data_IF_822138305158
#
_entry.id   IF_822138305158
#
_cell.length_a   1.000
_cell.length_b   1.000
_cell.length_c   1.000
_cell.angle_alpha   90.00
_cell.angle_beta   90.00
_cell.angle_gamma   90.00
#
_symmetry.space_group_name_H-M   'P 1'
#
loop_
_entity.id
_entity.type
_entity.pdbx_description
1 polymer ?
#
# COMPACT_ATOMS: atom_id res chain seq x y z
N UNK A 1 9.90 -74.82 -47.00
CA UNK A 1 10.31 -75.90 -48.10
C UNK A 1 11.12 -75.52 -49.04
N UNK A 2 12.64 -75.53 -48.30
CA UNK A 2 13.79 -75.60 -48.71
C UNK A 2 14.78 -77.18 -49.04
N UNK A 3 14.43 -77.64 -49.84
CA UNK A 3 15.50 -78.91 -49.75
C UNK A 3 16.62 -78.31 -49.92
N UNK A 4 17.71 -78.20 -48.57
CA UNK A 4 18.51 -77.92 -48.22
C UNK A 4 19.76 -79.36 -49.02
N UNK A 5 19.94 -78.49 -50.08
CA UNK A 5 21.28 -79.55 -50.90
C UNK A 5 22.24 -79.65 -49.68
N UNK A 6 22.66 -80.66 -49.27
CA UNK A 6 23.89 -81.19 -48.52
C UNK A 6 25.08 -80.77 -49.33
N UNK A 7 25.83 -79.87 -49.18
CA UNK A 7 26.89 -79.41 -49.69
C UNK A 7 27.90 -80.48 -49.84
N UNK A 8 27.99 -82.26 -50.84
CA UNK A 8 28.52 -82.85 -51.02
C UNK A 8 29.91 -81.99 -51.78
N UNK A 9 30.59 -82.43 -51.15
CA UNK A 9 31.95 -82.25 -51.80
C UNK A 9 32.56 -82.76 -53.03
N UNK A 10 31.72 -84.10 -53.24
CA UNK A 10 31.93 -85.57 -54.01
C UNK A 10 30.28 -86.02 -53.97
N UNK A 11 29.74 -86.20 -55.25
CA UNK A 11 28.58 -86.35 -55.22
C UNK A 11 28.18 -87.58 -55.22
N UNK A 12 27.61 -88.25 -54.33
CA UNK A 12 27.34 -89.76 -53.70
C UNK A 12 27.07 -90.62 -55.06
N UNK A 13 26.34 -89.73 -56.31
CA UNK A 13 26.01 -90.67 -57.42
C UNK A 13 27.23 -90.99 -58.12
N UNK A 14 28.66 -90.30 -57.84
CA UNK A 14 29.28 -90.24 -58.11
C UNK A 14 30.46 -91.94 -57.75
N UNK A 15 30.67 -91.53 -56.53
CA UNK A 15 31.28 -92.25 -55.81
C UNK A 15 30.63 -93.99 -55.93
N UNK A 16 29.39 -93.69 -55.94
CA UNK A 16 28.61 -95.21 -55.95
C UNK A 16 29.00 -95.87 -57.93
N UNK A 17 28.74 -94.75 -58.74
CA UNK A 17 29.33 -95.38 -60.31
C UNK A 17 31.19 -95.79 -59.97
N UNK A 18 31.27 -95.03 -59.07
CA UNK A 18 33.22 -95.28 -59.74
C UNK A 18 33.29 -96.56 -59.01
N UNK A 19 32.15 -97.16 -57.73
CA UNK A 19 32.12 -98.30 -57.20
C UNK A 19 31.99 -99.75 -57.73
N UNK A 20 30.87 -99.11 -58.49
CA UNK A 20 30.27 -100.02 -59.63
C UNK A 20 31.61 -100.74 -60.57
N UNK A 21 31.75 -99.40 -61.17
CA UNK A 21 33.33 -99.89 -62.26
C UNK A 21 33.64 -100.34 -61.87
N UNK A 22 34.63 -100.09 -60.48
CA UNK A 22 35.76 -101.04 -59.51
C UNK A 22 35.00 -102.29 -59.69
N UNK A 23 33.79 -102.60 -59.29
CA UNK A 23 33.50 -104.30 -59.16
C UNK A 23 33.26 -104.75 -60.32
N UNK A 24 33.03 -104.04 -61.73
CA UNK A 24 32.90 -105.15 -62.74
C UNK A 24 34.23 -104.78 -63.26
N UNK A 25 34.93 -104.35 -62.89
CA UNK A 25 36.46 -104.40 -63.53
C UNK A 25 37.41 -105.27 -62.81
N UNK A 26 36.82 -105.44 -61.54
CA UNK A 26 37.61 -106.41 -61.06
C UNK A 26 36.83 -108.09 -61.41
N UNK A 27 35.32 -108.32 -61.63
CA UNK A 27 34.51 -109.35 -61.66
C UNK A 27 35.50 -110.10 -63.64
N UNK A 28 35.81 -108.52 -64.41
CA UNK A 28 36.88 -109.08 -65.26
C UNK A 28 38.12 -109.01 -65.36
N UNK A 29 39.04 -109.35 -64.30
CA UNK A 29 40.08 -109.35 -63.63
C UNK A 29 41.16 -108.29 -64.57
N UNK A 30 40.61 -107.03 -64.68
CA UNK A 30 40.97 -105.67 -65.31
C UNK A 30 42.16 -105.43 -64.01
N UNK A 31 43.54 -105.25 -64.37
CA UNK A 31 44.25 -104.63 -63.69
C UNK A 31 43.77 -103.19 -63.43
N UNK A 32 43.38 -102.87 -63.96
CA UNK A 32 42.72 -101.12 -63.26
C UNK A 32 41.69 -101.10 -62.23
N UNK A 33 41.34 -102.29 -62.20
CA UNK A 33 40.12 -102.28 -60.76
C UNK A 33 41.12 -102.30 -59.63
N UNK A 34 42.45 -102.37 -59.56
CA UNK A 34 43.07 -102.75 -58.64
C UNK A 34 43.43 -101.45 -58.17
N UNK A 35 43.45 -100.41 -58.82
CA UNK A 35 44.44 -99.33 -58.73
C UNK A 35 42.93 -97.86 -58.60
N UNK A 36 42.38 -98.46 -59.29
CA UNK A 36 40.77 -97.67 -58.84
C UNK A 36 40.39 -98.08 -57.81
N UNK A 37 40.44 -99.13 -57.16
CA UNK A 37 40.17 -99.72 -55.42
C UNK A 37 41.12 -98.74 -54.42
N UNK A 38 42.65 -99.13 -54.96
CA UNK A 38 43.18 -98.28 -53.85
C UNK A 38 42.97 -96.51 -54.15
N UNK A 39 42.70 -95.89 -55.14
CA UNK A 39 42.40 -94.54 -55.11
C UNK A 39 41.38 -94.66 -54.36
N UNK A 40 39.95 -94.95 -54.37
CA UNK A 40 38.87 -95.14 -53.89
C UNK A 40 38.99 -95.13 -52.19
N UNK A 41 39.98 -96.53 -51.85
CA UNK A 41 40.72 -96.30 -50.35
C UNK A 41 41.35 -95.52 -49.57
N UNK A 42 42.06 -94.86 -50.68
CA UNK A 42 42.85 -93.76 -50.58
C UNK A 42 42.24 -92.58 -49.99
N UNK A 43 41.07 -92.14 -50.94
CA UNK A 43 40.59 -90.83 -50.88
C UNK A 43 38.90 -91.19 -49.93
N UNK A 44 38.64 -92.29 -49.62
CA UNK A 44 37.84 -92.65 -48.54
C UNK A 44 37.71 -91.76 -47.28
N UNK A 45 38.79 -91.91 -46.71
CA UNK A 45 38.94 -90.96 -45.18
C UNK A 45 38.79 -89.82 -45.60
N UNK A 46 39.12 -89.20 -46.40
CA UNK A 46 39.47 -87.57 -47.04
C UNK A 46 37.91 -87.09 -47.02
N UNK A 47 37.11 -88.04 -48.10
CA UNK A 47 35.60 -87.54 -48.17
C UNK A 47 34.68 -87.53 -47.11
N UNK A 48 34.88 -88.80 -46.06
CA UNK A 48 34.43 -88.94 -44.84
C UNK A 48 34.41 -87.75 -43.75
N UNK A 49 36.40 -87.16 -43.69
CA UNK A 49 36.57 -86.42 -42.83
C UNK A 49 36.14 -84.68 -42.97
N UNK A 50 36.20 -84.66 -44.66
CA UNK A 50 35.17 -83.73 -45.48
C UNK A 50 33.72 -82.97 -44.91
N UNK A 51 32.98 -84.49 -44.93
CA UNK A 51 31.60 -84.73 -44.86
C UNK A 51 31.69 -84.32 -43.00
N UNK A 52 32.37 -84.72 -42.12
CA UNK A 52 32.00 -84.64 -40.90
C UNK A 52 32.34 -82.84 -40.90
N UNK A 53 33.37 -82.34 -41.28
CA UNK A 53 33.71 -80.71 -41.00
C UNK A 53 32.47 -80.09 -41.47
N UNK A 54 32.06 -80.23 -42.45
CA UNK A 54 30.90 -79.69 -42.90
C UNK A 54 29.40 -79.87 -42.01
N UNK A 55 29.31 -81.19 -41.77
CA UNK A 55 28.43 -81.07 -40.70
C UNK A 55 28.57 -80.41 -39.10
N UNK A 56 30.22 -80.32 -38.71
CA UNK A 56 30.39 -79.26 -38.01
C UNK A 56 30.05 -77.90 -38.10
N UNK A 57 30.66 -77.30 -39.03
CA UNK A 57 30.26 -76.05 -39.92
C UNK A 57 28.57 -75.69 -40.06
N UNK A 58 28.05 -76.62 -39.85
CA UNK A 58 26.73 -76.45 -40.39
C UNK A 58 25.66 -76.73 -38.83
N UNK A 59 26.33 -77.48 -38.45
CA UNK A 59 26.13 -77.14 -36.58
C UNK A 59 26.52 -75.90 -35.70
N UNK A 60 27.72 -75.57 -35.93
CA UNK A 60 27.98 -74.06 -35.50
C UNK A 60 27.04 -73.17 -36.53
N UNK A 61 27.07 -73.16 -37.28
CA UNK A 61 26.45 -71.93 -38.10
C UNK A 61 25.12 -71.88 -37.58
N UNK A 62 24.35 -73.07 -37.88
CA UNK A 62 22.38 -72.84 -37.47
C UNK A 62 22.22 -72.71 -36.17
N UNK A 63 23.79 -73.10 -35.01
CA UNK A 63 23.88 -72.36 -33.06
C UNK A 63 23.97 -71.40 -33.16
N UNK A 64 24.90 -70.57 -34.66
CA UNK A 64 24.81 -69.17 -34.45
C UNK A 64 23.65 -68.32 -34.68
N UNK A 65 23.28 -69.18 -35.96
CA UNK A 65 22.09 -68.07 -36.22
C UNK A 65 20.71 -68.58 -35.11
N UNK A 66 20.34 -69.47 -34.90
CA UNK A 66 19.37 -69.58 -33.39
C UNK A 66 19.78 -68.39 -32.45
N UNK A 67 21.54 -68.58 -31.87
CA UNK A 67 21.45 -67.72 -30.95
C UNK A 67 21.33 -66.03 -31.57
N UNK A 68 21.50 -65.59 -32.39
CA UNK A 68 21.59 -64.40 -32.31
C UNK A 68 19.51 -63.87 -33.04
N UNK A 69 19.16 -64.89 -33.62
CA UNK A 69 17.88 -64.65 -33.61
C UNK A 69 17.00 -64.39 -32.55
N UNK A 70 17.44 -65.15 -31.40
CA UNK A 70 17.04 -64.85 -29.96
C UNK A 70 17.29 -64.35 -29.34
N UNK A 71 18.52 -63.04 -29.47
CA UNK A 71 19.07 -62.22 -29.05
C UNK A 71 18.35 -61.06 -29.58
N UNK A 72 17.96 -61.22 -30.93
CA UNK A 72 17.86 -59.96 -31.57
C UNK A 72 15.89 -60.02 -30.86
N UNK A 73 15.29 -61.24 -31.04
CA UNK A 73 13.93 -61.23 -30.60
C UNK A 73 13.80 -60.72 -29.10
N UNK A 74 14.87 -60.83 -28.33
CA UNK A 74 14.71 -60.67 -26.95
C UNK A 74 14.97 -59.03 -27.05
N UNK A 75 15.93 -58.34 -27.71
CA UNK A 75 16.20 -56.75 -28.16
C UNK A 75 14.96 -56.18 -28.30
N UNK A 76 13.91 -56.83 -29.63
CA UNK A 76 13.13 -56.02 -29.94
C UNK A 76 11.37 -56.24 -28.73
N UNK A 77 11.63 -57.09 -28.39
CA UNK A 77 10.93 -57.43 -27.03
C UNK A 77 11.07 -56.36 -25.79
N UNK A 78 12.34 -56.12 -25.30
CA UNK A 78 12.60 -55.16 -24.49
C UNK A 78 12.12 -53.27 -25.43
N UNK A 79 12.84 -53.02 -25.99
CA UNK A 79 12.54 -52.08 -26.79
C UNK A 79 11.06 -52.06 -26.93
N UNK A 80 10.23 -52.91 -27.19
CA UNK A 80 8.79 -53.02 -27.06
C UNK A 80 7.90 -52.31 -26.09
N UNK A 81 8.75 -53.06 -24.82
CA UNK A 81 8.31 -52.38 -23.07
C UNK A 81 8.73 -51.22 -23.02
N UNK A 82 9.71 -50.87 -23.45
CA UNK A 82 10.36 -49.49 -23.20
C UNK A 82 9.59 -48.40 -24.06
N UNK A 83 9.06 -48.72 -25.17
CA UNK A 83 8.01 -47.80 -25.85
C UNK A 83 6.72 -47.78 -25.49
N UNK A 84 5.96 -49.13 -24.62
CA UNK A 84 4.82 -48.58 -24.22
C UNK A 84 5.12 -48.14 -22.71
N UNK A 85 5.98 -48.43 -22.11
CA UNK A 85 6.44 -47.76 -20.80
C UNK A 85 6.71 -46.27 -21.38
N UNK A 86 7.17 -45.61 -21.53
CA UNK A 86 7.56 -44.38 -22.53
C UNK A 86 5.85 -43.45 -22.78
N UNK A 87 5.41 -44.49 -23.73
CA UNK A 87 4.03 -43.83 -23.87
C UNK A 87 2.97 -43.66 -22.76
N UNK A 88 2.90 -44.97 -21.85
CA UNK A 88 2.65 -44.38 -20.65
C UNK A 88 2.61 -43.13 -19.71
N UNK A 89 3.74 -43.30 -19.51
CA UNK A 89 5.09 -41.82 -18.84
C UNK A 89 4.25 -40.87 -19.91
N UNK A 90 4.36 -40.75 -20.93
CA UNK A 90 4.04 -39.57 -21.56
C UNK A 90 2.42 -39.14 -21.43
N UNK A 91 1.58 -39.80 -21.31
CA UNK A 91 0.26 -39.58 -21.03
C UNK A 91 -0.91 -39.35 -19.71
N UNK A 92 0.74 -39.94 -18.70
CA UNK A 92 0.59 -39.50 -17.44
C UNK A 92 1.03 -37.98 -17.08
N UNK A 93 2.04 -37.47 -18.08
CA UNK A 93 2.72 -35.68 -18.27
C UNK A 93 1.40 -35.29 -19.16
N UNK A 94 0.99 -35.74 -19.69
CA UNK A 94 -0.06 -34.83 -20.38
C UNK A 94 -1.10 -34.68 -19.55
N UNK A 95 -1.86 -35.63 -18.95
CA UNK A 95 -3.34 -35.51 -17.88
C UNK A 95 -2.40 -34.08 -17.03
N UNK A 96 -1.53 -34.10 -16.52
CA UNK A 96 -0.85 -33.23 -15.21
C UNK A 96 -0.38 -32.06 -15.80
N UNK A 97 -0.38 -32.14 -17.05
CA UNK A 97 -0.21 -30.65 -18.03
C UNK A 97 -1.71 -29.80 -17.87
N UNK A 98 -2.64 -30.70 -18.69
CA UNK A 98 -4.25 -30.29 -18.52
C UNK A 98 -4.37 -30.18 -17.41
N UNK A 99 -4.08 -31.29 -16.29
CA UNK A 99 -5.00 -30.90 -14.90
C UNK A 99 -4.09 -29.00 -13.97
N UNK A 100 -2.86 -28.70 -14.69
CA UNK A 100 -2.36 -27.92 -13.72
C UNK A 100 -2.68 -26.65 -15.19
N UNK A 101 -3.43 -26.64 -16.25
CA UNK A 101 -4.00 -25.74 -17.02
C UNK A 101 -5.17 -25.35 -16.49
N UNK A 102 -6.01 -26.29 -16.17
CA UNK A 102 -7.17 -25.67 -15.66
C UNK A 102 -6.85 -24.97 -14.25
N UNK A 103 -6.50 -25.68 -13.51
CA UNK A 103 -5.83 -24.76 -12.06
C UNK A 103 -5.45 -23.35 -12.25
N UNK A 104 -4.65 -23.34 -13.59
CA UNK A 104 -4.20 -21.81 -13.98
C UNK A 104 -4.93 -21.10 -14.27
N UNK A 105 -6.44 -21.64 -14.98
CA UNK A 105 -7.13 -20.35 -15.60
C UNK A 105 -8.46 -20.22 -14.44
N UNK A 106 -8.80 -20.89 -13.41
CA UNK A 106 -9.04 -21.09 -12.03
C UNK A 106 -8.40 -19.72 -11.37
N UNK A 107 -7.19 -20.11 -10.99
CA UNK A 107 -6.61 -18.80 -9.66
C UNK A 107 -6.71 -18.08 -10.92
N UNK A 108 -6.29 -17.40 -12.58
CA UNK A 108 -6.21 -16.34 -13.00
C UNK A 108 -7.76 -15.78 -13.03
N UNK A 109 -8.90 -16.59 -13.12
CA UNK A 109 -10.53 -15.97 -12.49
C UNK A 109 -10.44 -15.62 -10.84
N UNK A 110 -9.52 -16.18 -10.22
CA UNK A 110 -10.20 -15.76 -8.89
C UNK A 110 -8.92 -14.77 -8.63
N UNK A 111 -8.11 -14.37 -9.12
CA UNK A 111 -7.56 -13.26 -9.07
C UNK A 111 -8.22 -12.30 -9.50
N UNK A 112 -8.81 -12.09 -11.28
CA UNK A 112 -9.06 -11.34 -11.28
C UNK A 112 -10.74 -10.42 -10.76
N UNK A 113 -11.29 -11.89 -10.14
CA UNK A 113 -12.18 -11.35 -9.42
C UNK A 113 -11.81 -10.18 -7.96
N UNK A 114 -10.78 -10.92 -7.60
CA UNK A 114 -10.01 -10.12 -6.49
C UNK A 114 -9.76 -8.59 -6.50
N UNK A 115 -8.91 -8.84 -7.46
CA UNK A 115 -8.23 -7.29 -8.18
C UNK A 115 -9.98 -6.31 -8.32
N UNK A 116 -10.87 -7.05 -8.94
CA UNK A 116 -11.82 -5.89 -9.08
C UNK A 116 -12.53 -5.52 -8.15
N UNK A 117 -12.65 -6.51 -7.23
CA UNK A 117 -13.15 -6.61 -5.79
C UNK A 117 -12.28 -5.48 -5.00
N UNK A 118 -10.90 -5.37 -4.76
CA UNK A 118 -10.00 -4.39 -4.27
C UNK A 118 -9.94 -3.10 -4.98
N UNK A 119 -10.52 -3.20 -6.23
CA UNK A 119 -10.86 -1.41 -6.77
C UNK A 119 -12.31 -0.63 -6.59
N UNK A 120 -13.15 -1.82 -6.43
CA UNK A 120 -14.05 -1.47 -5.77
C UNK A 120 -14.14 -0.33 -4.83
N UNK A 121 -13.74 -1.53 -3.51
CA UNK A 121 -13.87 -1.17 -2.52
C UNK A 121 -12.49 -0.11 -1.87
N UNK A 122 -11.92 0.30 -3.10
CA UNK A 122 -10.74 1.30 -3.26
C UNK A 122 -11.70 2.97 -3.16
N UNK A 123 -12.35 2.82 -4.64
CA UNK A 123 -13.02 4.11 -4.61
C UNK A 123 -14.15 4.28 -3.65
N UNK A 124 -14.38 2.78 -3.23
CA UNK A 124 -15.90 3.39 -1.92
C UNK A 124 -14.93 4.11 -0.67
N UNK A 125 -13.86 3.12 -0.62
CA UNK A 125 -13.19 4.32 0.75
C UNK A 125 -12.97 5.65 0.44
N UNK A 126 -12.61 5.90 -0.97
CA UNK A 126 -11.97 7.46 -1.28
C UNK A 126 -13.48 8.13 -1.29
N UNK A 127 -14.64 7.90 -1.66
CA UNK A 127 -15.57 8.46 -1.55
C UNK A 127 -15.81 8.90 -0.31
N UNK A 128 -16.03 7.96 0.55
CA UNK A 128 -16.42 7.81 2.29
C UNK A 128 -15.00 9.35 2.94
N UNK A 129 -14.37 8.65 2.12
CA UNK A 129 -13.05 9.69 3.02
C UNK A 129 -12.93 11.22 2.48
N UNK A 130 -13.51 11.16 1.05
CA UNK A 130 -13.94 12.85 0.62
C UNK A 130 -15.20 13.48 1.45
N UNK A 131 -16.22 12.14 1.47
CA UNK A 131 -17.23 13.31 2.22
C UNK A 131 -17.35 13.75 3.56
N UNK A 132 -16.30 12.60 4.50
CA UNK A 132 -15.67 12.60 5.74
C UNK A 132 -15.45 14.04 6.05
N UNK A 133 -14.01 14.54 5.25
CA UNK A 133 -13.54 15.70 4.78
C UNK A 133 -14.65 16.94 4.37
N UNK A 134 -14.89 16.60 3.75
CA UNK A 134 -15.78 17.92 3.11
C UNK A 134 -16.68 18.02 4.51
N UNK A 135 -17.72 17.12 5.10
CA UNK A 135 -18.36 17.67 6.16
C UNK A 135 -17.80 18.17 7.62
N UNK A 136 -16.37 17.47 7.21
CA UNK A 136 -15.33 18.40 8.55
C UNK A 136 -14.77 19.80 8.16
N UNK A 137 -14.75 20.23 7.28
CA UNK A 137 -14.58 21.45 6.42
C UNK A 137 -15.66 22.58 6.40
N UNK A 138 -16.93 21.30 6.28
CA UNK A 138 -17.89 22.33 6.63
C UNK A 138 -18.31 23.37 7.74
N UNK A 139 -18.44 21.74 8.62
CA UNK A 139 -18.19 22.08 10.33
C UNK A 139 -17.19 23.36 10.82
N UNK A 140 -16.22 22.93 10.41
CA UNK A 140 -15.12 24.35 10.80
C UNK A 140 -15.77 25.71 10.21
N UNK A 141 -15.48 25.57 8.89
CA UNK A 141 -16.48 26.72 8.33
C UNK A 141 -17.37 27.85 9.58
N UNK A 142 -18.54 26.38 9.38
CA UNK A 142 -19.88 26.66 10.62
C UNK A 142 -19.29 27.33 11.82
N UNK A 143 -18.81 27.09 12.29
CA UNK A 143 -17.65 26.99 13.63
C UNK A 143 -17.20 28.15 14.09
N UNK A 144 -16.14 28.82 12.87
CA UNK A 144 -15.30 29.72 12.74
C UNK A 144 -16.75 31.28 12.44
N UNK A 145 -17.61 30.85 11.56
CA UNK A 145 -18.66 32.09 11.28
C UNK A 145 -19.40 32.55 12.39
N UNK A 146 -19.78 31.30 13.46
CA UNK A 146 -20.15 31.74 15.13
C UNK A 146 -19.50 32.36 15.57
N UNK A 147 -17.80 32.18 15.31
CA UNK A 147 -17.23 32.39 16.54
C UNK A 147 -17.19 34.01 15.94
N UNK A 148 -16.85 34.37 15.20
CA UNK A 148 -16.04 35.66 14.45
C UNK A 148 -18.22 36.52 14.08
N UNK A 149 -19.19 36.09 14.44
CA UNK A 149 -20.61 36.57 14.80
C UNK A 149 -20.73 37.28 16.46
N UNK A 150 -20.08 36.16 16.96
CA UNK A 150 -20.35 36.08 18.30
C UNK A 150 -19.09 37.29 18.75
N UNK A 151 -18.10 37.32 18.35
CA UNK A 151 -17.23 38.18 18.51
C UNK A 151 -17.48 39.96 17.52
N UNK A 152 -18.10 39.98 16.90
CA UNK A 152 -18.77 41.09 16.33
C UNK A 152 -19.87 41.91 17.21
N UNK A 153 -20.49 40.63 17.57
CA UNK A 153 -21.76 40.86 18.34
C UNK A 153 -21.39 41.68 19.96
N UNK A 154 -20.13 41.13 20.44
CA UNK A 154 -19.43 41.53 21.73
C UNK A 154 -18.77 42.87 21.60
N UNK A 155 -18.22 43.27 20.44
CA UNK A 155 -17.88 44.34 20.08
C UNK A 155 -18.40 45.90 19.81
N UNK A 156 -19.82 45.60 18.75
CA UNK A 156 -20.93 45.86 18.68
C UNK A 156 -21.23 46.37 20.66
N UNK A 157 -21.60 45.51 21.08
CA UNK A 157 -22.22 45.69 22.87
C UNK A 157 -21.12 46.88 23.63
N UNK A 158 -20.29 46.23 23.40
CA UNK A 158 -18.81 46.98 23.99
C UNK A 158 -18.81 48.39 23.71
N UNK A 159 -18.80 48.83 22.24
CA UNK A 159 -18.49 50.19 21.58
C UNK A 159 -20.13 50.94 21.96
N UNK A 160 -21.27 49.93 21.91
CA UNK A 160 -22.71 51.01 22.80
C UNK A 160 -22.25 51.60 23.94
N UNK A 161 -21.57 50.17 25.00
CA UNK A 161 -21.62 50.41 26.56
C UNK A 161 -20.69 51.14 26.72
N UNK A 162 -19.64 51.80 25.78
CA UNK A 162 -18.78 52.72 25.87
C UNK A 162 -18.83 53.92 25.44
N UNK A 163 -20.25 54.24 24.64
CA UNK A 163 -20.29 55.20 24.06
C UNK A 163 -21.73 55.74 25.20
N UNK A 164 -22.06 55.14 25.86
CA UNK A 164 -23.58 55.18 26.92
C UNK A 164 -22.46 55.98 28.34
N UNK A 165 -21.03 55.14 28.39
CA UNK A 165 -20.50 55.70 29.60
C UNK A 165 -19.66 57.10 29.18
N UNK A 166 -19.02 57.73 27.97
CA UNK A 166 -18.46 58.72 27.56
C UNK A 166 -20.00 59.85 27.82
N UNK A 167 -21.59 59.72 27.31
CA UNK A 167 -22.40 60.14 27.24
C UNK A 167 -22.52 60.64 29.02
N UNK A 168 -22.57 59.50 29.76
CA UNK A 168 -22.88 59.69 31.07
C UNK A 168 -21.93 60.89 31.91
N UNK A 169 -20.46 60.55 31.53
CA UNK A 169 -19.25 60.97 31.80
C UNK A 169 -19.56 62.51 31.10
N UNK A 170 -19.88 62.88 30.27
CA UNK A 170 -19.77 64.43 29.82
C UNK A 170 -21.01 65.18 30.84
N UNK A 171 -21.90 64.17 30.81
CA UNK A 171 -23.52 64.53 31.54
C UNK A 171 -23.09 65.15 32.98
N UNK A 172 -22.12 64.34 33.91
CA UNK A 172 -22.00 64.55 35.19
C UNK A 172 -21.15 65.76 35.40
N UNK A 173 -19.84 65.82 34.29
CA UNK A 173 -18.83 67.23 34.30
C UNK A 173 -19.23 68.30 33.86
N UNK A 174 -20.91 68.40 32.95
CA UNK A 174 -21.85 69.44 32.33
C UNK A 174 -22.53 69.64 33.89
N UNK A 175 -22.95 68.98 34.84
CA UNK A 175 -23.74 68.98 35.96
C UNK A 175 -22.73 69.63 36.75
N UNK A 176 -22.01 69.27 37.07
CA UNK A 176 -20.68 69.35 38.31
C UNK A 176 -20.65 71.30 37.52
N UNK A 177 -19.88 70.83 36.30
CA UNK A 177 -19.65 72.59 36.08
C UNK A 177 -20.81 73.79 36.67
N UNK A 178 -22.15 73.20 36.01
CA UNK A 178 -22.97 74.02 36.48
C UNK A 178 -22.91 74.52 37.62
N UNK A 179 -22.95 72.99 38.80
CA UNK A 179 -23.18 73.50 39.77
C UNK A 179 -21.67 74.09 41.13
N UNK A 180 -20.72 74.21 40.39
CA UNK A 180 -19.30 74.58 40.72
C UNK A 180 -19.88 76.03 40.16
N UNK A 181 -20.35 76.92 39.34
CA UNK A 181 -21.00 78.26 38.84
C UNK A 181 -21.55 78.51 39.71
N UNK A 182 -23.08 77.90 39.92
CA UNK A 182 -24.04 78.17 41.11
C UNK A 182 -23.48 78.73 42.41
N UNK A 183 -22.36 77.63 42.72
CA UNK A 183 -21.66 77.68 44.26
C UNK A 183 -20.68 79.10 44.32
N UNK A 184 -20.21 79.44 43.16
CA UNK A 184 -19.77 80.56 43.16
C UNK A 184 -20.38 81.30 42.86
N UNK A 185 -21.28 81.70 42.74
CA UNK A 185 -22.68 82.79 42.74
C UNK A 185 -22.62 83.08 43.66
N UNK A 186 -23.04 82.12 44.42
CA UNK A 186 -23.72 82.44 45.78
C UNK A 186 -22.91 82.65 46.73
N UNK A 187 -21.72 82.10 46.68
CA UNK A 187 -20.65 82.50 47.45
C UNK A 187 -19.84 84.17 47.32
N UNK A 188 -19.76 84.73 46.08
CA UNK A 188 -20.14 86.09 45.61
C UNK A 188 -21.39 86.53 45.59
N UNK A 189 -21.83 86.23 46.08
CA UNK A 189 -23.68 87.30 46.47
C UNK A 189 -23.06 87.18 48.47
N UNK A 190 -23.17 86.10 48.80
CA UNK A 190 -22.97 86.25 50.35
C UNK A 190 -21.48 87.01 50.42
N UNK A 191 -20.48 86.91 49.58
CA UNK A 191 -19.56 88.07 49.65
C UNK A 191 -20.63 89.15 50.05
N UNK A 192 -20.87 89.82 48.91
CA UNK A 192 -21.42 91.22 48.61
C UNK A 192 -22.24 91.42 49.78
N UNK A 193 -23.22 90.81 50.04
CA UNK A 193 -24.08 90.50 51.24
C UNK A 193 -23.19 91.10 52.68
N UNK A 194 -22.24 90.59 52.86
CA UNK A 194 -21.43 90.43 54.22
C UNK A 194 -20.75 91.80 54.25
N UNK A 195 -20.29 92.42 53.25
CA UNK A 195 -19.47 93.51 52.53
C UNK A 195 -20.74 94.91 52.96
N UNK A 196 -21.86 94.69 52.26
CA UNK A 196 -23.11 95.71 52.45
C UNK A 196 -23.42 95.74 53.90
N UNK A 197 -23.44 94.63 54.63
CA UNK A 197 -23.63 94.87 56.26
C UNK A 197 -22.34 95.19 56.85
N UNK A 198 -21.11 94.97 56.41
CA UNK A 198 -20.05 95.66 57.12
C UNK A 198 -20.10 96.55 56.93
N UNK A 199 -20.18 97.61 55.62
CA UNK A 199 -20.41 98.90 55.30
C UNK A 199 -21.54 99.65 56.32
N UNK A 200 -22.86 99.43 56.62
CA UNK A 200 -23.71 99.62 57.19
C UNK A 200 -23.22 99.71 58.35
N UNK A 201 -22.80 98.72 59.11
CA UNK A 201 -22.01 98.78 61.10
C UNK A 201 -21.22 99.86 60.60
N UNK A 202 -20.50 100.12 59.86
CA UNK A 202 -19.60 101.04 59.31
C UNK A 202 -19.91 102.95 59.79
N UNK A 203 -20.87 102.92 58.57
CA UNK A 203 -22.07 104.06 58.75
C UNK A 203 -22.63 104.36 60.05
N UNK A 204 -23.12 103.09 60.84
CA UNK A 204 -24.02 103.39 62.32
C UNK A 204 -23.23 103.32 63.17
N UNK A 205 -21.51 102.94 62.80
CA UNK A 205 -21.05 103.55 64.27
C UNK A 205 -20.75 104.74 64.05
N UNK A 206 -20.34 104.90 62.64
CA UNK A 206 -19.92 106.92 62.42
C UNK A 206 -21.37 107.85 62.54
N UNK A 207 -22.61 107.26 62.51
CA UNK A 207 -23.32 108.22 62.65
C UNK A 207 -23.33 107.86 64.92
N UNK A 208 -23.14 107.34 65.35
CA UNK A 208 -23.13 106.80 66.69
C UNK A 208 -22.04 107.98 67.21
N UNK A 209 -20.85 107.59 66.88
CA UNK A 209 -19.95 108.57 66.93
C UNK A 209 -20.03 110.05 66.90
N UNK A 210 -20.63 110.25 65.84
CA UNK A 210 -21.11 111.91 65.45
C UNK A 210 -21.40 112.42 66.30
N UNK A 211 -23.35 111.46 66.35
CA UNK A 211 -24.26 112.30 67.54
C UNK A 211 -23.32 112.10 69.03
N UNK A 212 -22.36 111.23 69.45
CA UNK A 212 -21.72 111.10 70.51
C UNK A 212 -21.07 112.84 70.61
N UNK A 213 -20.09 112.89 69.66
CA UNK A 213 -19.23 113.93 69.23
C UNK A 213 -20.08 115.42 69.27
N UNK A 214 -21.23 115.29 68.79
CA UNK A 214 -21.89 116.25 68.95
C UNK A 214 -22.42 117.00 70.56
N UNK A 215 -22.96 115.97 70.90
CA UNK A 215 -23.32 115.55 72.32
C UNK A 215 -22.26 116.31 73.13
N UNK A 216 -21.18 115.99 73.01
CA UNK A 216 -20.01 116.14 73.81
C UNK A 216 -19.77 117.71 73.22
N UNK A 217 -19.33 118.26 72.22
CA UNK A 217 -19.70 119.71 71.66
C UNK A 217 -20.92 120.08 72.63
N UNK A 218 -22.26 119.87 72.84
CA UNK A 218 -23.40 120.71 73.07
C UNK A 218 -23.07 120.65 74.98
N UNK A 219 -22.56 119.26 75.38
CA UNK A 219 -22.00 119.66 76.72
C UNK A 219 -20.84 121.06 77.09
N UNK A 220 -19.96 120.64 76.36
CA UNK A 220 -18.79 121.34 76.49
C UNK A 220 -19.29 122.88 76.01
N UNK A 221 -20.15 123.45 75.19
CA UNK A 221 -20.40 124.67 75.08
C UNK A 221 -21.61 124.94 75.93
N UNK A 222 -22.38 123.85 76.33
CA UNK A 222 -22.94 124.16 77.96
C UNK A 222 -21.88 124.57 79.42
N UNK A 223 -20.74 124.06 78.98
CA UNK A 223 -19.68 124.12 80.27
C UNK A 223 -18.92 125.82 79.94
N UNK A 224 -18.71 125.80 78.49
CA UNK A 224 -18.15 127.81 77.93
C UNK A 224 -19.33 128.51 77.89
N UNK A 225 -20.45 128.34 78.17
CA UNK A 225 -22.04 129.29 78.65
C UNK A 225 -21.55 129.62 79.91
N UNK A 226 -21.25 128.74 80.52
CA UNK A 226 -21.31 129.14 82.44
C UNK A 226 -20.17 130.12 82.67
N UNK A 227 -21.03 131.70 83.08
CA UNK A 227 -19.68 132.66 83.28
C UNK A 227 -18.73 132.24 85.17
N UNK A 228 -17.81 132.46 85.02
CA UNK A 228 -17.00 132.87 86.41
C UNK A 228 -17.55 133.69 86.77
N UNK A 229 -19.11 133.37 88.18
CA UNK A 229 -19.42 134.70 89.12
C UNK A 229 -19.88 133.76 90.46
N UNK A 230 -18.76 133.20 91.40
CA UNK A 230 -19.51 133.93 92.98
C UNK A 230 -19.69 132.10 93.48
N UNK A 231 -19.42 131.57 94.35
CA UNK A 231 -18.96 132.44 95.56
C UNK A 231 -19.87 131.44 96.80
N UNK A 232 -19.54 130.44 97.49
CA UNK A 232 -19.15 130.50 98.90
C UNK A 232 -18.24 129.40 99.29
#
# INVERSE_FOLDING_TARGET
MEKESAIQCVPVELMERLKVLAAKLWDDKNPASVHLNAILEEFEPDVKSLGHIIKEYETDYSGRLSANQGESSRKEGRFKKEIEDLKAKLAGQEAARAEALKRLEEFRAVLGARESALAELKMKFSETEGDLNSKYVAKMQELYEKVNRKELDMLSRWEEKTKALETRSQELETEYAARNRQLRLREKTLEEDFSARKAELIRTFDRIREGLEAREKALAAREAERPAKGGL
#
